data_IF_025044131551
#
_entry.id   IF_025044131551
#
_cell.length_a   1.000
_cell.length_b   1.000
_cell.length_c   1.000
_cell.angle_alpha   90.00
_cell.angle_beta   90.00
_cell.angle_gamma   90.00
#
_symmetry.space_group_name_H-M   'P 1'
#
loop_
_entity.id
_entity.type
_entity.pdbx_description
1 polymer ?
#
# COMPACT_ATOMS: atom_id res chain seq x y z
N UNK A 1 -14.75 16.89 43.23
CA UNK A 1 -16.15 16.48 42.63
C UNK A 1 -15.60 16.50 41.11
N UNK A 2 -14.52 15.36 40.38
CA UNK A 2 -14.21 15.38 39.19
C UNK A 2 -13.78 13.73 38.63
N UNK A 3 -15.03 13.74 38.15
CA UNK A 3 -15.01 12.00 37.38
C UNK A 3 -15.95 12.68 36.04
N UNK A 4 -15.67 11.98 34.53
CA UNK A 4 -15.10 10.75 34.10
C UNK A 4 -14.14 11.68 32.66
N UNK A 5 -13.48 11.48 32.61
CA UNK A 5 -13.03 11.40 31.03
C UNK A 5 -12.82 10.09 30.32
N UNK A 6 -12.50 9.07 31.41
CA UNK A 6 -13.59 7.54 31.32
C UNK A 6 -14.49 7.26 30.40
N UNK A 7 -15.24 7.90 30.59
CA UNK A 7 -16.83 8.06 30.01
C UNK A 7 -16.85 8.13 28.46
N UNK A 8 -16.06 8.88 27.95
CA UNK A 8 -16.25 8.98 26.76
C UNK A 8 -15.31 8.50 25.57
N UNK A 9 -14.34 7.21 26.29
CA UNK A 9 -13.33 6.15 25.85
C UNK A 9 -14.39 5.42 25.82
N UNK A 10 -15.27 4.87 26.61
CA UNK A 10 -16.41 3.73 26.65
C UNK A 10 -17.67 3.91 25.97
N UNK A 11 -18.27 4.94 25.19
CA UNK A 11 -19.18 5.33 24.56
C UNK A 11 -18.27 5.44 22.91
N UNK A 12 -17.57 5.59 22.29
CA UNK A 12 -16.60 5.19 21.11
C UNK A 12 -16.49 3.73 20.90
N UNK A 13 -16.09 3.14 22.07
CA UNK A 13 -15.98 1.38 21.53
C UNK A 13 -17.43 1.11 21.69
N UNK A 14 -18.03 1.49 22.33
CA UNK A 14 -19.42 0.42 22.24
C UNK A 14 -20.54 0.76 21.11
N UNK A 15 -20.19 2.41 20.77
CA UNK A 15 -20.89 2.44 18.91
C UNK A 15 -20.15 1.54 18.04
N UNK A 16 -18.98 1.29 17.82
CA UNK A 16 -18.20 0.45 16.99
C UNK A 16 -18.76 -1.07 16.91
N UNK A 17 -18.91 -1.37 18.37
CA UNK A 17 -19.16 -2.79 18.33
C UNK A 17 -21.07 -2.99 18.18
N UNK A 18 -21.73 -1.55 17.70
CA UNK A 18 -23.22 -1.73 17.59
C UNK A 18 -23.74 -1.54 15.97
N UNK A 19 -22.35 -1.45 15.52
CA UNK A 19 -22.27 -1.12 14.19
C UNK A 19 -21.76 -2.42 13.95
N UNK A 20 -21.12 -3.28 13.97
CA UNK A 20 -20.67 -4.58 13.40
C UNK A 20 -21.67 -5.56 13.90
N UNK A 21 -22.64 -5.50 14.86
CA UNK A 21 -23.83 -6.20 15.18
C UNK A 21 -24.75 -6.20 14.31
N UNK A 22 -25.43 -4.85 13.62
CA UNK A 22 -26.50 -4.56 13.27
C UNK A 22 -26.73 -5.26 11.69
N UNK A 23 -24.56 -5.46 10.88
CA UNK A 23 -24.64 -5.95 9.95
C UNK A 23 -24.08 -7.79 9.98
N UNK A 24 -24.88 -8.80 11.11
CA UNK A 24 -25.08 -9.64 10.89
C UNK A 24 -26.65 -9.91 10.70
N UNK A 25 -27.20 -10.90 9.45
CA UNK A 25 -28.00 -11.24 9.46
C UNK A 25 -28.00 -13.00 10.19
N UNK A 26 -28.54 -12.27 11.24
CA UNK A 26 -29.12 -13.71 11.82
C UNK A 26 -29.76 -14.76 11.09
N UNK A 27 -29.59 -15.90 10.47
CA UNK A 27 -30.59 -16.76 9.92
C UNK A 27 -31.72 -17.07 10.83
N UNK A 28 -32.86 -17.83 10.51
CA UNK A 28 -33.54 -18.72 11.05
C UNK A 28 -34.36 -19.54 9.88
N UNK A 29 -34.14 -20.99 10.03
CA UNK A 29 -34.88 -22.18 9.65
C UNK A 29 -34.79 -23.05 8.18
N UNK A 30 -34.37 -23.91 8.21
CA UNK A 30 -34.69 -25.20 7.94
C UNK A 30 -34.95 -25.44 6.57
N UNK A 31 -34.96 -27.14 6.67
CA UNK A 31 -34.41 -28.03 5.50
C UNK A 31 -34.74 -27.80 3.89
N UNK A 32 -34.38 -27.54 2.49
CA UNK A 32 -34.89 -28.05 1.39
C UNK A 32 -33.94 -28.79 0.63
N UNK A 33 -33.55 -30.06 0.27
CA UNK A 33 -32.89 -30.63 -0.34
C UNK A 33 -33.07 -29.76 -1.94
N UNK A 34 -31.97 -29.52 -2.28
CA UNK A 34 -32.17 -29.26 -3.96
C UNK A 34 -30.65 -28.75 -4.06
N UNK A 35 -29.65 -29.90 -4.88
CA UNK A 35 -29.09 -29.22 -5.66
C UNK A 35 -28.45 -28.21 -6.08
N UNK A 36 -28.14 -26.91 -5.49
CA UNK A 36 -27.48 -26.05 -6.29
C UNK A 36 -26.03 -26.15 -5.53
N UNK A 37 -25.14 -25.62 -6.78
CA UNK A 37 -23.71 -25.37 -6.92
C UNK A 37 -23.42 -24.61 -6.18
N UNK A 38 -23.07 -24.33 -5.13
CA UNK A 38 -22.70 -22.94 -4.23
C UNK A 38 -21.63 -22.13 -5.53
N UNK A 39 -22.19 -20.70 -5.33
CA UNK A 39 -21.11 -20.07 -5.30
C UNK A 39 -19.58 -19.88 -5.04
N UNK A 40 -18.54 -20.07 -5.42
CA UNK A 40 -17.11 -20.10 -4.95
C UNK A 40 -17.00 -18.91 -4.70
N UNK A 41 -16.94 -19.07 -2.61
CA UNK A 41 -16.36 -17.57 -1.84
C UNK A 41 -15.20 -17.45 -2.66
N UNK A 42 -15.43 -16.44 -3.70
CA UNK A 42 -14.06 -16.09 -4.20
C UNK A 42 -13.57 -14.99 -2.86
N UNK A 43 -12.77 -15.75 -1.92
CA UNK A 43 -11.96 -15.43 -0.93
C UNK A 43 -11.15 -13.92 -1.69
N UNK A 44 -11.25 -12.70 -1.78
CA UNK A 44 -10.04 -12.16 -2.10
C UNK A 44 -9.11 -12.33 -1.44
N UNK A 45 -8.11 -12.98 -1.50
CA UNK A 45 -6.82 -13.16 -1.45
C UNK A 45 -5.70 -11.63 -1.76
N UNK A 46 -5.60 -11.12 -0.68
CA UNK A 46 -4.77 -9.81 -1.39
C UNK A 46 -4.02 -10.23 -2.78
N UNK A 47 -4.26 -8.94 -3.59
CA UNK A 47 -3.46 -9.30 -4.57
C UNK A 47 -2.24 -9.11 -4.74
N UNK A 48 -1.44 -10.55 -5.42
CA UNK A 48 0.06 -10.05 -5.14
C UNK A 48 0.18 -8.81 -5.75
N UNK A 49 1.51 -8.50 -5.27
CA UNK A 49 2.40 -7.12 -5.91
C UNK A 49 2.55 -7.51 -8.03
N UNK A 50 2.31 -6.09 -8.62
CA UNK A 50 2.55 -6.52 -9.92
C UNK A 50 3.58 -6.66 -9.69
N UNK A 51 4.10 -7.49 -10.48
CA UNK A 51 5.41 -7.64 -10.94
C UNK A 51 6.04 -6.70 -12.09
N UNK A 52 6.95 -6.25 -12.38
CA UNK A 52 7.60 -5.37 -13.36
C UNK A 52 8.62 -5.44 -14.65
N UNK A 53 8.58 -5.43 -15.86
CA UNK A 53 9.99 -5.58 -15.99
C UNK A 53 11.23 -4.58 -15.72
N UNK A 54 12.10 -4.86 -15.39
CA UNK A 54 13.51 -3.53 -15.33
C UNK A 54 13.05 -2.12 -15.80
N UNK A 55 12.58 -2.49 -16.92
CA UNK A 55 12.40 -1.58 -18.12
C UNK A 55 11.23 -0.55 -17.83
N UNK A 56 10.35 -0.93 -17.16
CA UNK A 56 8.97 -0.55 -17.11
C UNK A 56 9.12 0.17 -15.60
N UNK A 57 10.17 -0.56 -15.00
CA UNK A 57 9.97 -0.18 -13.61
C UNK A 57 11.02 1.12 -12.94
N UNK A 58 12.53 1.26 -14.45
CA UNK A 58 13.13 2.56 -14.24
C UNK A 58 12.59 3.51 -14.92
N UNK A 59 11.20 3.40 -16.50
CA UNK A 59 10.80 4.24 -17.15
C UNK A 59 9.85 4.77 -15.92
N UNK A 60 9.17 4.60 -15.18
CA UNK A 60 8.24 5.22 -14.27
C UNK A 60 8.86 5.79 -12.96
N UNK A 61 10.45 5.13 -13.02
CA UNK A 61 11.03 5.84 -11.76
C UNK A 61 11.54 7.25 -11.87
N UNK A 62 11.63 6.95 -13.31
CA UNK A 62 12.41 8.28 -14.02
C UNK A 62 11.36 9.64 -14.20
N UNK A 63 10.27 9.21 -14.32
CA UNK A 63 9.01 9.80 -14.07
C UNK A 63 8.62 10.67 -13.25
N UNK A 64 8.77 9.75 -12.04
CA UNK A 64 8.36 9.91 -10.34
C UNK A 64 9.36 11.10 -10.21
N UNK A 65 10.92 10.84 -10.43
CA UNK A 65 11.58 11.80 -10.16
C UNK A 65 11.67 13.08 -11.47
N UNK A 66 10.99 12.91 -11.73
CA UNK A 66 10.45 14.04 -13.17
C UNK A 66 9.55 15.02 -12.01
N UNK A 67 8.26 13.87 -11.57
CA UNK A 67 7.66 14.64 -11.11
C UNK A 67 7.26 15.32 -9.69
N UNK A 68 8.77 14.75 -8.72
CA UNK A 68 9.34 15.40 -7.61
C UNK A 68 9.75 16.96 -8.48
N UNK A 69 10.57 16.71 -8.99
CA UNK A 69 11.51 18.10 -9.47
C UNK A 69 10.29 19.19 -10.00
N UNK A 70 9.43 18.92 -10.41
CA UNK A 70 8.15 19.98 -10.88
C UNK A 70 7.39 20.28 -9.62
N UNK A 71 6.83 19.35 -8.51
CA UNK A 71 6.44 19.43 -6.98
C UNK A 71 7.23 20.64 -6.27
N UNK A 72 8.71 20.50 -6.11
CA UNK A 72 9.71 20.97 -5.71
C UNK A 72 9.81 22.05 -5.96
N UNK A 73 9.72 22.45 -7.40
CA UNK A 73 10.11 24.03 -8.05
C UNK A 73 8.93 24.63 -8.13
N UNK A 74 7.76 24.17 -7.93
CA UNK A 74 6.06 24.61 -7.51
C UNK A 74 5.15 24.73 -8.61
N UNK A 75 5.57 23.52 -9.88
CA UNK A 75 5.23 23.89 -10.88
C UNK A 75 4.45 22.66 -10.98
N UNK A 76 4.16 21.79 -10.00
CA UNK A 76 3.06 20.71 -9.96
C UNK A 76 2.22 20.36 -8.93
N UNK A 77 1.69 20.28 -8.24
CA UNK A 77 0.51 19.95 -7.73
C UNK A 77 0.50 18.77 -6.92
N UNK A 78 0.23 18.33 -5.53
CA UNK A 78 0.36 16.91 -4.69
C UNK A 78 -0.78 16.13 -5.25
N UNK A 79 -1.42 16.46 -6.34
CA UNK A 79 -2.11 15.34 -7.36
C UNK A 79 -1.24 14.55 -7.81
N UNK A 80 -0.62 15.75 -9.00
CA UNK A 80 0.15 15.50 -9.94
C UNK A 80 1.08 14.39 -9.08
N UNK A 81 1.89 14.57 -7.95
CA UNK A 81 2.78 14.07 -7.04
C UNK A 81 2.33 12.48 -7.04
N UNK A 82 1.50 12.35 -6.08
CA UNK A 82 0.27 11.09 -6.01
C UNK A 82 0.24 10.25 -7.21
N UNK A 83 -0.25 10.82 -8.28
CA UNK A 83 -0.54 9.99 -9.59
C UNK A 83 0.78 9.66 -9.91
N UNK A 84 1.69 10.08 -9.78
CA UNK A 84 3.24 9.60 -10.20
C UNK A 84 3.50 8.64 -9.80
N UNK A 85 3.58 8.46 -8.43
CA UNK A 85 4.11 7.65 -7.21
C UNK A 85 2.93 6.53 -7.13
N UNK A 86 1.87 6.51 -7.43
CA UNK A 86 0.70 5.43 -7.92
C UNK A 86 1.15 4.68 -8.70
N UNK A 87 1.36 5.29 -9.75
CA UNK A 87 1.46 4.86 -11.45
C UNK A 87 2.31 4.01 -11.29
N UNK A 88 3.74 4.08 -9.83
CA UNK A 88 5.09 3.74 -10.34
C UNK A 88 4.96 2.13 -9.85
N UNK A 89 4.11 2.62 -8.23
CA UNK A 89 3.46 1.03 -7.58
C UNK A 89 2.82 -0.03 -8.26
N UNK A 90 1.86 0.81 -8.78
CA UNK A 90 0.59 -0.07 -9.61
C UNK A 90 1.80 -0.48 -10.81
N UNK A 91 2.60 0.01 -11.89
CA UNK A 91 3.70 -0.55 -12.46
C UNK A 91 4.31 -1.96 -11.54
N UNK A 92 3.90 -1.85 -10.55
CA UNK A 92 4.66 -2.83 -9.68
C UNK A 92 6.67 -3.05 -8.95
N UNK A 93 7.40 -4.21 -8.78
CA UNK A 93 8.69 -3.83 -8.57
C UNK A 93 9.01 -5.45 -9.73
N UNK A 94 10.06 -5.89 -10.12
CA UNK A 94 11.20 -6.32 -10.96
C UNK A 94 11.00 -7.80 -10.12
N UNK A 95 10.84 -9.07 -9.89
CA UNK A 95 11.11 -10.02 -9.82
C UNK A 95 12.59 -10.23 -9.36
N UNK A 96 13.98 -9.61 -10.02
CA UNK A 96 14.99 -9.26 -9.78
C UNK A 96 15.81 -8.63 -8.76
N UNK A 97 14.87 -7.44 -7.91
CA UNK A 97 14.76 -6.88 -6.86
C UNK A 97 15.22 -7.26 -5.71
N UNK A 98 16.30 -7.60 -4.99
CA UNK A 98 16.57 -8.43 -4.18
C UNK A 98 15.76 -7.57 -2.76
N UNK A 99 15.31 -8.41 -1.56
CA UNK A 99 14.47 -8.23 -0.59
C UNK A 99 15.59 -6.39 -0.13
N UNK A 100 16.48 -6.53 0.22
CA UNK A 100 16.92 -5.52 0.66
C UNK A 100 16.87 -4.40 -0.01
N UNK A 101 16.81 -4.64 -1.52
CA UNK A 101 16.60 -3.27 -2.64
C UNK A 101 15.36 -2.88 -2.34
N UNK A 102 14.43 -4.12 -2.31
CA UNK A 102 12.78 -3.35 -1.85
C UNK A 102 12.30 -2.22 -0.50
N UNK A 103 13.06 -2.88 0.00
CA UNK A 103 12.94 -2.24 1.47
C UNK A 103 13.40 -0.77 1.35
N UNK A 104 14.70 -0.32 0.40
CA UNK A 104 15.13 0.99 -0.04
C UNK A 104 14.30 1.44 -0.54
N UNK A 105 13.86 0.90 -1.43
CA UNK A 105 12.85 1.51 -2.67
C UNK A 105 11.68 1.99 -1.70
N UNK A 106 10.99 1.24 -0.75
CA UNK A 106 9.84 1.01 0.09
C UNK A 106 9.90 2.08 0.97
N UNK A 107 11.27 2.92 1.70
CA UNK A 107 11.47 3.94 2.28
C UNK A 107 11.73 5.25 1.32
N UNK A 108 12.11 5.39 0.23
CA UNK A 108 12.37 5.96 -0.67
C UNK A 108 10.84 6.43 -1.07
N UNK A 109 9.84 5.43 -1.90
CA UNK A 109 8.75 5.84 -2.33
C UNK A 109 7.57 6.15 -1.35
N UNK A 110 7.97 5.69 0.02
CA UNK A 110 7.21 5.99 1.57
C UNK A 110 7.33 7.35 1.86
N UNK A 111 8.54 7.86 1.51
CA UNK A 111 9.10 9.19 1.53
C UNK A 111 8.35 10.25 0.71
N UNK A 112 7.95 9.72 -0.19
CA UNK A 112 7.12 10.75 -1.17
C UNK A 112 5.26 10.93 -0.99
N UNK A 113 4.96 9.65 -0.43
CA UNK A 113 3.24 9.84 0.10
C UNK A 113 3.55 10.42 1.36
N UNK A 114 4.76 10.35 2.52
CA UNK A 114 4.82 11.24 3.99
C UNK A 114 4.61 12.38 3.49
N UNK A 115 5.33 13.14 2.09
CA UNK A 115 5.61 14.77 1.93
C UNK A 115 4.29 15.27 1.39
N UNK A 116 3.24 14.57 1.17
CA UNK A 116 2.01 14.81 1.04
C UNK A 116 0.96 14.46 1.91
N UNK A 117 1.41 13.92 2.91
CA UNK A 117 0.44 13.57 3.98
C UNK A 117 -0.22 12.04 3.85
N UNK A 118 0.30 11.30 3.20
CA UNK A 118 -0.30 9.84 3.00
C UNK A 118 0.91 8.53 3.45
N UNK A 119 0.26 7.46 3.65
CA UNK A 119 0.84 6.64 3.99
C UNK A 119 1.00 5.16 3.17
N UNK A 120 1.98 4.72 2.99
CA UNK A 120 2.34 4.06 1.85
C UNK A 120 2.48 2.20 2.76
N UNK A 121 1.47 1.32 2.64
CA UNK A 121 1.69 -0.21 2.99
C UNK A 121 2.97 -0.63 2.29
N UNK A 122 3.97 -1.16 3.31
CA UNK A 122 5.12 -2.21 3.00
C UNK A 122 4.46 -3.82 1.42
N UNK A 123 3.35 -3.67 1.93
CA UNK A 123 3.03 -5.02 0.98
C UNK A 123 3.06 -4.51 -0.01
N UNK A 124 2.10 -3.47 -0.70
CA UNK A 124 2.50 -2.42 -1.98
C UNK A 124 3.55 -2.47 -2.69
N UNK A 125 4.62 -2.59 -2.49
CA UNK A 125 5.30 -2.68 -2.80
C UNK A 125 6.51 -4.20 -2.22
N UNK A 126 5.95 -5.40 -1.98
CA UNK A 126 6.22 -6.23 -1.56
C UNK A 126 7.58 -6.27 -0.66
N UNK A 127 7.54 -5.53 0.16
CA UNK A 127 8.73 -4.90 1.10
C UNK A 127 8.17 -5.76 2.40
N UNK A 128 9.40 -5.72 3.60
CA UNK A 128 8.76 -5.88 4.79
C UNK A 128 8.44 -4.64 5.82
N UNK A 129 7.54 -4.78 6.37
CA UNK A 129 7.56 -3.72 7.48
C UNK A 129 8.65 -3.47 8.38
N UNK A 130 9.42 -4.08 8.80
CA UNK A 130 10.65 -4.07 9.23
C UNK A 130 11.72 -3.64 8.35
N UNK A 131 12.26 -2.39 9.01
CA UNK A 131 13.55 -1.90 8.01
C UNK A 131 14.59 -3.25 7.99
N UNK A 132 15.18 -3.13 6.67
CA UNK A 132 16.48 -3.97 6.06
C UNK A 132 17.82 -3.42 6.62
N UNK A 133 18.64 -3.65 7.04
CA UNK A 133 20.05 -2.87 6.93
C UNK A 133 20.87 -2.70 5.43
N UNK A 134 20.71 -2.09 5.40
CA UNK A 134 21.51 -1.94 4.20
C UNK A 134 20.56 -1.38 3.05
N UNK A 135 19.55 -1.15 3.40
CA UNK A 135 18.32 -1.20 1.93
C UNK A 135 18.79 0.05 1.16
N UNK A 136 18.50 0.86 1.07
CA UNK A 136 19.03 2.29 0.61
C UNK A 136 20.56 2.13 -0.45
N UNK A 137 21.28 1.40 0.58
CA UNK A 137 22.62 1.11 -0.87
C UNK A 137 21.86 -0.07 -1.56
N UNK A 138 21.51 -1.34 -1.25
CA UNK A 138 21.06 -2.12 -1.83
C UNK A 138 20.23 -1.76 -3.06
N UNK A 139 19.21 -0.93 -3.04
CA UNK A 139 18.36 0.05 -4.07
C UNK A 139 18.98 0.61 -5.06
N UNK A 140 20.15 1.13 -3.97
CA UNK A 140 21.18 2.24 -5.42
C UNK A 140 21.99 1.95 -6.16
N UNK A 141 22.41 0.46 -5.66
CA UNK A 141 23.37 -0.56 -5.93
C UNK A 141 22.41 -1.55 -7.43
N UNK A 142 21.23 -1.66 -7.28
CA UNK A 142 19.89 -1.97 -8.21
C UNK A 142 20.26 -0.90 -9.17
N UNK A 143 19.60 0.39 -8.77
CA UNK A 143 19.37 1.15 -10.17
C UNK A 143 20.61 1.68 -10.98
N UNK A 144 22.00 1.45 -10.45
CA UNK A 144 22.99 1.81 -11.04
C UNK A 144 23.76 0.31 -12.03
N UNK A 145 22.61 -1.23 -11.56
CA UNK A 145 22.77 -2.06 -11.99
C UNK A 145 21.54 -2.16 -13.62
N UNK A 146 20.61 -1.54 -13.01
CA UNK A 146 19.46 -2.25 -13.97
C UNK A 146 18.77 -0.59 -14.99
N UNK A 147 19.31 0.38 -13.85
CA UNK A 147 18.42 1.80 -14.86
C UNK A 147 19.49 2.67 -15.10
N UNK A 148 20.45 2.22 -16.57
CA UNK A 148 21.19 2.71 -16.74
C UNK A 148 20.85 4.72 -17.21
N UNK A 149 21.53 5.51 -16.96
CA UNK A 149 21.46 6.93 -17.50
C UNK A 149 20.68 7.37 -18.61
#
# INVERSE_FOLDING_TARGET
>A
MTTPRAVLAIGVLALVALIVLVQRPAGDSEPDDTSTTAPEETTSAPAAPAVASDEDFCAGFRALAQSQAEFAAGSADEATLEESADALVDTGVPAGMSLPARSGYYTLIGSVYDSIGLDLAPEAVGATAESVDGGDAAFSAYLQQSCPP
#
